data_IF_337991501622
#
_entry.id   IF_337991501622
#
_cell.length_a   1.000
_cell.length_b   1.000
_cell.length_c   1.000
_cell.angle_alpha   90.00
_cell.angle_beta   90.00
_cell.angle_gamma   90.00
#
_symmetry.space_group_name_H-M   'P 1'
#
loop_
_entity.id
_entity.type
_entity.pdbx_description
1 polymer ?
#
# COMPACT_ATOMS: atom_id res chain seq x y z
N UNK A 1 -18.11 11.74 -29.23
CA UNK A 1 -18.37 11.51 -27.95
C UNK A 1 -17.17 10.13 -28.02
N UNK A 2 -16.60 9.88 -27.09
CA UNK A 2 -15.77 8.57 -27.01
C UNK A 2 -16.23 7.81 -26.32
N UNK A 3 -15.72 6.06 -26.78
CA UNK A 3 -16.67 5.09 -26.14
C UNK A 3 -15.48 5.18 -24.70
N UNK A 4 -14.26 5.84 -24.38
CA UNK A 4 -13.50 6.07 -23.53
C UNK A 4 -13.98 6.05 -22.35
N UNK A 5 -14.04 5.66 -20.98
CA UNK A 5 -14.28 5.83 -20.01
C UNK A 5 -14.03 7.27 -19.55
N UNK A 6 -15.20 8.18 -18.75
CA UNK A 6 -14.64 9.26 -17.92
C UNK A 6 -13.82 9.21 -17.01
N UNK A 7 -13.14 9.83 -16.30
CA UNK A 7 -12.61 10.47 -14.69
C UNK A 7 -13.51 9.49 -13.83
N UNK A 8 -14.50 10.21 -13.91
CA UNK A 8 -15.71 9.58 -12.46
C UNK A 8 -15.86 7.99 -12.92
N UNK A 9 -15.53 7.35 -14.36
CA UNK A 9 -16.22 6.06 -14.33
C UNK A 9 -14.97 4.69 -14.23
N UNK A 10 -13.65 5.43 -14.33
CA UNK A 10 -12.45 5.16 -14.18
C UNK A 10 -12.39 5.03 -12.73
N UNK A 11 -12.26 6.39 -11.97
CA UNK A 11 -12.33 6.41 -10.17
C UNK A 11 -13.16 4.80 -9.78
N UNK A 12 -14.47 5.13 -10.19
CA UNK A 12 -15.90 4.07 -9.95
C UNK A 12 -15.20 2.77 -9.97
N UNK A 13 -14.56 2.04 -10.95
CA UNK A 13 -13.82 1.35 -11.81
C UNK A 13 -12.35 0.88 -10.57
N UNK A 14 -11.70 1.06 -10.71
CA UNK A 14 -10.60 1.20 -9.39
C UNK A 14 -10.78 0.97 -7.80
N UNK A 15 -12.12 1.46 -7.12
CA UNK A 15 -12.38 1.68 -6.49
C UNK A 15 -12.89 -0.03 -6.54
N UNK A 16 -14.06 -0.21 -7.27
CA UNK A 16 -14.60 -1.75 -7.30
C UNK A 16 -13.27 -2.86 -7.17
N UNK A 17 -12.47 -2.74 -8.20
CA UNK A 17 -11.35 -3.47 -8.49
C UNK A 17 -10.62 -3.54 -6.92
N UNK A 18 -10.34 -2.61 -5.84
CA UNK A 18 -9.73 -2.63 -4.79
C UNK A 18 -10.51 -3.45 -3.66
N UNK A 19 -11.57 -3.37 -3.67
CA UNK A 19 -12.80 -3.92 -3.23
C UNK A 19 -12.81 -5.55 -3.29
N UNK A 20 -12.45 -5.88 -4.62
CA UNK A 20 -12.41 -7.35 -4.69
C UNK A 20 -11.34 -7.85 -5.01
N UNK A 21 -10.31 -7.08 -4.21
CA UNK A 21 -8.99 -7.62 -4.42
C UNK A 21 -8.01 -7.25 -5.77
N UNK A 22 -8.93 -6.82 -6.76
CA UNK A 22 -7.84 -6.72 -7.98
C UNK A 22 -6.80 -5.26 -7.85
N UNK A 23 -5.29 -5.29 -8.64
CA UNK A 23 -5.11 -4.35 -8.49
C UNK A 23 -5.14 -3.23 -9.24
N UNK A 24 -4.86 -1.99 -8.85
CA UNK A 24 -4.92 -1.50 -10.41
C UNK A 24 -3.71 -0.15 -10.77
N UNK A 25 -3.52 0.23 -11.62
CA UNK A 25 -2.34 1.24 -11.67
C UNK A 25 -2.51 2.64 -11.70
N UNK A 26 -1.55 2.98 -10.79
CA UNK A 26 -2.18 4.33 -10.95
C UNK A 26 -0.80 5.55 -11.34
N UNK A 27 -1.15 6.27 -13.05
CA UNK A 27 -0.06 6.38 -13.83
C UNK A 27 0.07 7.98 -13.61
N UNK A 28 0.78 8.60 -13.98
CA UNK A 28 1.25 10.22 -13.82
C UNK A 28 2.31 10.46 -14.96
N UNK A 29 1.60 10.79 -16.39
CA UNK A 29 3.05 10.96 -17.21
C UNK A 29 3.78 9.75 -17.52
N UNK A 30 5.14 9.28 -17.62
CA UNK A 30 5.88 8.57 -17.78
C UNK A 30 6.03 7.54 -16.11
N UNK A 31 5.62 7.81 -15.18
CA UNK A 31 5.21 7.50 -13.86
C UNK A 31 3.97 6.72 -13.91
N UNK A 32 4.13 5.25 -13.30
CA UNK A 32 3.23 4.72 -12.83
C UNK A 32 3.22 3.82 -11.51
N UNK A 33 2.28 3.06 -10.97
CA UNK A 33 2.34 2.55 -9.34
C UNK A 33 1.30 1.53 -9.58
N UNK A 34 1.81 0.28 -9.41
CA UNK A 34 1.19 -0.99 -9.06
C UNK A 34 0.50 -0.97 -7.45
N UNK A 35 -0.84 -0.55 -7.09
CA UNK A 35 -1.41 -0.31 -5.98
C UNK A 35 -1.83 -1.74 -5.43
N UNK A 36 -2.14 -2.22 -4.28
CA UNK A 36 -2.94 -3.52 -3.96
C UNK A 36 -3.45 -2.71 -2.72
N UNK A 37 -4.60 -3.19 -2.27
CA UNK A 37 -5.21 -2.90 -0.75
C UNK A 37 -5.20 -4.15 0.08
N UNK A 38 -4.36 -3.02 1.08
CA UNK A 38 -4.20 -3.87 2.14
C UNK A 38 -5.29 -4.94 2.88
N UNK A 39 -6.24 -4.27 2.74
CA UNK A 39 -7.54 -5.09 3.41
C UNK A 39 -7.89 -6.20 2.74
N UNK A 40 -7.68 -6.52 1.66
CA UNK A 40 -8.19 -7.64 0.44
C UNK A 40 -7.03 -8.14 -0.10
N UNK A 41 -5.68 -8.00 0.77
CA UNK A 41 -4.03 -8.90 0.04
C UNK A 41 -4.56 -9.78 0.36
N UNK A 42 -3.93 -10.94 -0.87
CA UNK A 42 -4.27 -12.70 -0.88
C UNK A 42 -2.60 -12.50 -0.86
N UNK A 43 -2.26 -14.36 0.13
CA UNK A 43 -0.87 -14.71 -0.27
C UNK A 43 -0.38 -14.98 -1.97
N UNK A 44 -1.18 -15.05 -2.45
CA UNK A 44 -0.69 -15.44 -3.68
C UNK A 44 -0.48 -13.91 -4.45
N UNK A 45 -1.29 -12.66 -4.36
CA UNK A 45 -0.93 -11.96 -4.85
C UNK A 45 0.04 -10.94 -3.98
N UNK A 46 0.22 -11.18 -2.57
CA UNK A 46 1.61 -10.41 -2.47
C UNK A 46 2.73 -10.82 -2.93
N UNK A 47 2.78 -13.02 -2.95
CA UNK A 47 3.86 -13.29 -3.79
C UNK A 47 4.04 -12.62 -5.15
N UNK A 48 2.82 -12.85 -6.12
CA UNK A 48 3.31 -12.41 -7.22
C UNK A 48 3.83 -10.90 -7.72
N UNK A 49 3.61 -9.87 -6.22
CA UNK A 49 3.91 -8.68 -6.49
C UNK A 49 5.64 -8.29 -6.41
N UNK A 50 5.87 -9.40 -4.80
CA UNK A 50 6.72 -9.55 -4.49
C UNK A 50 8.07 -9.84 -5.71
N UNK A 51 7.68 -10.97 -6.70
CA UNK A 51 8.50 -11.41 -7.48
C UNK A 51 8.44 -10.34 -8.65
N UNK A 52 7.59 -9.51 -8.75
CA UNK A 52 7.89 -8.87 -10.11
C UNK A 52 8.84 -7.49 -9.90
N UNK A 53 9.65 -8.30 -8.73
CA UNK A 53 10.92 -7.06 -8.14
C UNK A 53 10.22 -5.70 -7.97
N UNK A 54 11.41 -4.73 -8.21
CA UNK A 54 11.43 -3.40 -7.49
C UNK A 54 11.50 -3.40 -5.57
N UNK A 55 10.55 -1.97 -5.28
CA UNK A 55 10.94 -1.84 -3.74
C UNK A 55 9.60 -2.29 -3.35
N UNK A 56 8.34 -2.85 -2.69
CA UNK A 56 7.32 -2.54 -2.98
C UNK A 56 7.28 -1.85 -1.21
N UNK A 57 6.49 -0.88 -1.09
CA UNK A 57 6.28 -0.44 0.41
C UNK A 57 4.47 -0.73 0.72
N UNK A 58 4.60 -0.55 2.12
CA UNK A 58 3.45 -0.30 2.82
C UNK A 58 2.83 0.88 3.03
N UNK A 59 2.41 1.30 2.02
CA UNK A 59 1.93 3.11 2.37
C UNK A 59 0.48 3.21 3.61
N UNK A 60 0.90 3.87 4.57
CA UNK A 60 0.46 4.17 6.00
C UNK A 60 0.07 5.57 6.02
N UNK A 61 -1.46 6.02 6.36
CA UNK A 61 -1.39 7.07 6.98
C UNK A 61 -0.58 7.95 8.25
N UNK A 62 -0.32 9.04 8.00
CA UNK A 62 0.53 9.84 8.82
C UNK A 62 0.04 9.70 10.42
N UNK A 63 -1.18 9.31 10.37
CA UNK A 63 -2.04 9.07 11.83
C UNK A 63 -1.34 7.36 12.54
N UNK A 64 -1.41 6.77 11.37
CA UNK A 64 -1.44 5.54 11.51
C UNK A 64 0.50 5.64 12.14
N UNK A 65 0.93 5.91 11.05
CA UNK A 65 2.81 5.97 11.16
C UNK A 65 3.07 6.36 12.91
N UNK A 66 2.31 7.49 13.20
CA UNK A 66 2.64 8.47 14.72
C UNK A 66 2.61 7.22 15.92
N UNK A 67 1.31 6.65 15.48
CA UNK A 67 0.66 5.42 16.52
C UNK A 67 1.86 4.36 16.57
N UNK A 68 1.90 3.64 15.49
CA UNK A 68 3.27 2.44 15.61
C UNK A 68 5.00 3.01 15.24
N UNK A 69 4.69 4.22 15.75
CA UNK A 69 6.13 4.74 15.69
C UNK A 69 7.13 4.67 14.53
N UNK A 70 6.32 4.98 13.42
CA UNK A 70 6.83 5.16 11.68
C UNK A 70 7.30 6.26 11.54
N UNK A 71 8.24 6.35 10.39
CA UNK A 71 8.95 7.98 10.65
C UNK A 71 8.02 8.27 9.19
N UNK A 72 6.91 9.09 9.36
CA UNK A 72 6.04 9.51 8.04
C UNK A 72 7.38 11.07 7.28
N UNK A 73 8.42 10.39 6.60
CA UNK A 73 9.38 11.33 5.93
C UNK A 73 8.74 12.54 5.09
N UNK A 74 7.53 11.97 4.14
CA UNK A 74 7.03 13.14 3.65
C UNK A 74 5.82 13.93 4.01
N UNK A 75 5.80 13.60 4.84
CA UNK A 75 4.21 14.05 6.23
C UNK A 75 3.48 13.64 5.89
N UNK A 76 2.68 13.25 4.82
CA UNK A 76 1.51 13.09 4.90
C UNK A 76 1.02 10.92 4.90
N UNK A 77 2.61 10.32 4.45
CA UNK A 77 2.29 8.92 4.63
C UNK A 77 4.03 8.63 5.00
N UNK A 78 4.09 7.23 5.92
CA UNK A 78 4.81 6.75 5.91
C UNK A 78 4.96 5.38 4.56
N UNK A 79 6.03 5.24 4.02
CA UNK A 79 6.64 4.03 3.44
C UNK A 79 7.10 2.62 4.29
N UNK A 80 6.37 2.25 4.57
CA UNK A 80 7.08 0.87 5.60
C UNK A 80 7.49 -0.05 4.65
N UNK A 81 8.95 -0.52 4.95
CA UNK A 81 9.25 -1.83 4.01
C UNK A 81 8.84 -2.50 4.49
N UNK A 82 9.28 -3.60 3.41
CA UNK A 82 8.10 -5.03 3.94
C UNK A 82 9.48 -5.57 4.06
N UNK A 83 8.91 -6.57 5.75
CA UNK A 83 10.30 -7.56 5.90
C UNK A 83 10.58 -8.45 4.97
N UNK A 84 11.66 -9.50 5.06
CA UNK A 84 11.84 -10.59 4.60
C UNK A 84 10.61 -11.27 5.18
N UNK A 85 9.98 -12.04 4.00
CA UNK A 85 8.92 -13.14 5.00
C UNK A 85 7.73 -12.58 4.75
N UNK A 86 7.22 -10.92 4.90
CA UNK A 86 6.33 -10.23 5.00
C UNK A 86 4.95 -11.30 4.64
N UNK A 87 3.79 -11.04 5.08
CA UNK A 87 2.61 -12.40 4.78
C UNK A 87 1.75 -10.87 4.98
N UNK A 88 0.30 -11.68 4.48
CA UNK A 88 -1.09 -10.91 4.52
C UNK A 88 -1.06 -10.85 5.95
N UNK A 89 -1.03 -11.22 6.89
CA UNK A 89 -1.60 -11.24 8.13
C UNK A 89 -0.52 -9.92 8.92
N UNK A 90 0.81 -10.14 8.54
CA UNK A 90 1.72 -8.75 9.01
C UNK A 90 1.15 -7.39 8.20
N UNK A 91 0.60 -7.13 7.04
CA UNK A 91 0.66 -6.15 6.48
C UNK A 91 -0.91 -5.90 7.37
N UNK A 92 -1.82 -6.91 7.25
CA UNK A 92 -2.99 -6.01 7.93
C UNK A 92 -2.45 -5.33 9.38
N UNK A 93 -1.86 -6.20 9.86
CA UNK A 93 -1.78 -5.80 11.48
C UNK A 93 -0.53 -4.76 11.85
N UNK A 94 -0.40 -3.93 10.38
CA UNK A 94 0.31 -2.89 10.77
C UNK A 94 -1.18 -2.07 10.00
N UNK A 95 -1.49 -2.56 8.91
CA UNK A 95 -2.89 -1.31 8.30
C UNK A 95 -3.93 -1.26 9.14
N UNK A 96 -4.15 -2.00 10.05
CA UNK A 96 -5.51 -2.00 11.08
C UNK A 96 -5.23 -1.90 12.26
N UNK A 97 -5.55 -0.78 12.67
CA UNK A 97 -5.84 -0.69 14.43
C UNK A 97 -7.07 -1.43 15.01
N UNK A 98 -7.44 -1.89 14.90
CA UNK A 98 -8.68 -2.84 15.58
C UNK A 98 -7.99 -3.88 16.38
N UNK A 99 -6.79 -4.32 16.02
CA UNK A 99 -6.28 -5.54 16.58
C UNK A 99 -4.83 -4.83 17.54
N UNK A 100 -4.73 -3.47 17.52
CA UNK A 100 -3.40 -3.13 17.95
C UNK A 100 -3.03 -3.99 19.53
N UNK A 101 -4.15 -3.66 20.28
CA UNK A 101 -3.67 -4.24 21.53
C UNK A 101 -3.65 -6.28 21.83
N UNK A 102 -4.23 -6.45 20.49
CA UNK A 102 -4.18 -7.92 20.36
C UNK A 102 -2.98 -8.68 19.97
N UNK A 103 -2.21 -7.41 19.05
CA UNK A 103 -1.08 -8.41 18.36
C UNK A 103 0.49 -6.39 19.04
N UNK A 104 0.59 -7.09 20.39
CA UNK A 104 1.94 -5.75 20.32
C UNK A 104 3.67 -5.96 20.11
N UNK A 105 3.79 -4.94 20.14
CA UNK A 105 5.14 -5.00 19.56
C UNK A 105 5.80 -4.80 18.16
N UNK A 106 4.88 -4.39 17.30
CA UNK A 106 5.09 -4.60 15.77
C UNK A 106 5.66 -3.74 15.23
N UNK A 107 6.90 -3.11 16.02
CA UNK A 107 8.02 -2.64 15.47
C UNK A 107 9.32 -3.29 16.20
N UNK A 108 10.38 -2.42 15.63
CA UNK A 108 10.45 -1.33 14.90
C UNK A 108 10.83 -1.49 13.18
N UNK A 109 9.29 -0.32 13.09
CA UNK A 109 9.37 -0.19 11.38
C UNK A 109 10.51 0.39 10.79
N UNK A 110 11.00 -0.22 9.66
CA UNK A 110 11.87 0.55 8.73
C UNK A 110 10.76 1.25 7.58
N UNK A 111 11.15 2.13 7.52
CA UNK A 111 10.55 3.23 6.62
C UNK A 111 11.21 3.48 5.52
N UNK A 112 10.89 3.73 3.98
CA UNK A 112 11.75 4.19 3.07
C UNK A 112 11.94 5.79 3.35
N UNK A 113 13.28 6.24 2.70
CA UNK A 113 13.42 7.71 3.08
C UNK A 113 14.15 8.53 2.19
N UNK A 114 13.44 9.54 1.23
CA UNK A 114 14.01 10.28 0.17
C UNK A 114 13.21 8.89 -1.10
N UNK A 115 13.83 9.72 -2.10
CA UNK A 115 13.20 8.53 -3.28
C UNK A 115 12.04 9.61 -3.67
N UNK A 116 11.39 9.31 -5.25
CA UNK A 116 10.48 10.00 -5.74
C UNK A 116 9.13 9.18 -4.70
N UNK A 117 7.92 10.44 -4.38
CA UNK A 117 6.97 10.42 -3.51
C UNK A 117 5.96 10.52 -4.37
N UNK A 118 6.09 10.49 -5.77
CA UNK A 118 4.61 9.87 -6.66
C UNK A 118 4.79 8.95 -6.75
N UNK A 119 3.83 8.50 -7.64
CA UNK A 119 3.80 6.93 -8.13
C UNK A 119 4.62 6.77 -9.06
N UNK A 120 5.11 5.09 -8.06
CA UNK A 120 6.18 4.15 -8.35
C UNK A 120 5.76 2.72 -8.28
#
# INVERSE_FOLDING_TARGET
MSFAPDITEQLARARADLRMGVPVVLAKGAQAALVLAAETLTAQRLADVLALGGAPVLAITARRAETLKARAYDGNLARVLLPPGATPAWVQSIADPADDLRAPMKGPLQTARGGDTAAH
#
